data_IF_871156491602
#
_entry.id   IF_871156491602
#
_cell.length_a   1.000
_cell.length_b   1.000
_cell.length_c   1.000
_cell.angle_alpha   90.00
_cell.angle_beta   90.00
_cell.angle_gamma   90.00
#
_symmetry.space_group_name_H-M   'P 1'
#
loop_
_entity.id
_entity.type
_entity.pdbx_description
1 polymer ?
#
# COMPACT_ATOMS: atom_id res chain seq x y z
N UNK A 1 19.68 2.77 -17.79
CA UNK A 1 18.09 3.24 -17.74
C UNK A 1 17.62 1.80 -17.52
N UNK A 2 17.83 0.93 -18.60
CA UNK A 2 16.97 -0.09 -18.94
C UNK A 2 17.37 -1.30 -17.68
N UNK A 3 18.66 -1.65 -17.21
CA UNK A 3 19.41 -2.33 -16.11
C UNK A 3 19.02 -1.47 -14.63
N UNK A 4 18.48 -0.58 -14.23
CA UNK A 4 18.23 -0.12 -13.24
C UNK A 4 16.93 -0.10 -13.51
N UNK A 5 15.76 -0.60 -14.35
CA UNK A 5 14.59 -0.90 -14.58
C UNK A 5 14.65 -2.32 -14.23
N UNK A 6 14.88 -3.35 -14.40
CA UNK A 6 15.38 -4.68 -14.51
C UNK A 6 15.55 -4.65 -13.02
N UNK A 7 16.78 -4.20 -12.46
CA UNK A 7 17.25 -3.81 -10.93
C UNK A 7 15.94 -3.57 -9.84
N UNK A 8 14.91 -2.79 -10.67
CA UNK A 8 13.86 -1.77 -9.46
C UNK A 8 12.80 -3.36 -9.79
N UNK A 9 12.21 -3.94 -11.06
CA UNK A 9 11.75 -4.81 -10.88
C UNK A 9 12.13 -6.39 -9.74
N UNK A 10 13.14 -6.49 -9.77
CA UNK A 10 13.62 -7.37 -9.33
C UNK A 10 13.69 -7.20 -8.14
N UNK A 11 14.26 -5.86 -7.06
CA UNK A 11 13.70 -5.83 -5.80
C UNK A 11 12.55 -5.95 -5.35
N UNK A 12 11.43 -5.04 -6.26
CA UNK A 12 9.98 -5.08 -5.96
C UNK A 12 8.95 -6.42 -5.87
N UNK A 13 9.67 -7.89 -6.48
CA UNK A 13 9.45 -8.95 -6.20
C UNK A 13 10.03 -9.51 -5.01
N UNK A 14 11.56 -9.30 -4.45
CA UNK A 14 12.01 -9.64 -2.81
C UNK A 14 10.97 -8.83 -2.10
N UNK A 15 10.47 -7.18 -2.33
CA UNK A 15 10.10 -6.44 -1.36
C UNK A 15 9.09 -7.08 -0.99
N UNK A 16 8.16 -7.46 -2.00
CA UNK A 16 6.59 -8.18 -1.48
C UNK A 16 6.73 -10.02 -0.99
N UNK A 17 7.75 -10.93 -1.44
CA UNK A 17 8.53 -11.35 -0.37
C UNK A 17 8.63 -11.20 1.02
N UNK A 18 9.29 -10.27 1.45
CA UNK A 18 10.03 -9.22 2.54
C UNK A 18 8.24 -9.48 3.44
N UNK A 19 7.65 -8.53 2.94
CA UNK A 19 6.12 -8.04 3.43
C UNK A 19 5.48 -9.38 3.69
N UNK A 20 5.05 -10.02 2.71
CA UNK A 20 4.49 -10.94 2.96
C UNK A 20 4.92 -12.31 4.03
N UNK A 21 6.07 -12.42 4.29
CA UNK A 21 6.79 -13.39 4.88
C UNK A 21 7.56 -12.13 6.61
N UNK A 22 7.36 -11.44 7.15
CA UNK A 22 7.67 -10.91 7.67
C UNK A 22 6.85 -10.36 8.63
N UNK A 23 6.85 -10.96 10.21
CA UNK A 23 5.73 -10.42 11.23
C UNK A 23 5.79 -9.07 11.27
N UNK A 24 4.36 -8.75 11.87
CA UNK A 24 4.22 -7.34 12.09
C UNK A 24 3.52 -6.32 10.79
N UNK A 25 3.84 -7.29 9.28
CA UNK A 25 3.45 -5.76 8.43
C UNK A 25 1.80 -6.18 8.16
N UNK A 26 1.15 -5.56 8.53
CA UNK A 26 -0.42 -4.95 8.45
C UNK A 26 -0.23 -3.92 7.39
N UNK A 27 -1.70 -4.15 6.71
CA UNK A 27 -2.15 -2.97 5.61
C UNK A 27 -1.44 -1.87 5.27
N UNK A 28 -1.51 -0.75 6.64
CA UNK A 28 -0.92 0.03 7.01
C UNK A 28 0.67 0.07 7.45
N UNK A 29 1.31 -0.52 8.13
CA UNK A 29 2.17 -0.73 7.78
C UNK A 29 3.43 -0.64 6.59
N UNK A 30 2.77 -1.94 6.44
CA UNK A 30 2.82 -2.21 4.82
C UNK A 30 3.33 -0.53 3.92
N UNK A 31 1.77 -0.23 3.51
CA UNK A 31 1.28 1.04 3.02
C UNK A 31 2.71 1.67 3.24
N UNK A 32 2.92 2.04 4.77
CA UNK A 32 3.92 2.80 5.26
C UNK A 32 5.27 2.53 4.49
N UNK A 33 5.49 1.50 4.82
CA UNK A 33 7.14 0.65 4.56
C UNK A 33 7.37 1.12 3.40
N UNK A 34 6.22 0.87 2.37
CA UNK A 34 6.81 0.62 0.70
C UNK A 34 7.07 2.51 0.45
N UNK A 35 6.49 3.66 0.98
CA UNK A 35 6.34 5.11 0.60
C UNK A 35 8.19 5.19 0.97
N UNK A 36 8.51 4.80 1.97
CA UNK A 36 9.74 5.10 2.22
C UNK A 36 11.31 4.32 1.75
N UNK A 37 10.78 2.97 1.36
CA UNK A 37 11.55 2.63 0.42
C UNK A 37 11.15 3.15 -0.89
N UNK A 38 10.30 3.58 -1.65
CA UNK A 38 9.88 4.31 -2.73
C UNK A 38 11.21 5.46 -3.00
N UNK A 39 10.84 6.35 -1.76
CA UNK A 39 11.03 7.38 -1.62
C UNK A 39 12.84 7.30 -1.37
N UNK A 40 13.12 6.25 -0.72
CA UNK A 40 15.11 6.28 -0.64
C UNK A 40 15.63 6.09 -2.34
N UNK A 41 14.72 5.50 -3.15
CA UNK A 41 15.01 4.72 -4.01
C UNK A 41 14.73 5.78 -5.24
N UNK A 42 13.79 6.85 -5.50
CA UNK A 42 13.78 7.93 -6.06
C UNK A 42 15.02 8.87 -5.84
N UNK A 43 14.99 9.29 -4.57
CA UNK A 43 15.94 10.25 -4.22
C UNK A 43 17.43 10.09 -4.73
N UNK A 44 17.91 8.57 -4.79
CA UNK A 44 18.83 8.06 -4.83
C UNK A 44 19.30 8.17 -6.77
N UNK A 45 18.56 8.20 -7.86
CA UNK A 45 18.20 8.58 -8.64
C UNK A 45 18.60 9.86 -9.05
N UNK A 46 18.30 10.93 -8.25
CA UNK A 46 18.82 12.52 -8.30
C UNK A 46 20.27 12.92 -8.97
N UNK A 47 21.02 12.39 -8.89
CA UNK A 47 22.07 12.57 -9.47
C UNK A 47 22.27 12.58 -10.70
N UNK A 48 21.15 11.73 -11.22
CA UNK A 48 21.28 11.79 -12.92
C UNK A 48 19.72 12.05 -13.41
N UNK A 49 18.84 12.52 -13.00
CA UNK A 49 17.50 13.08 -13.35
C UNK A 49 17.76 14.15 -14.11
N UNK A 50 18.32 14.78 -13.36
CA UNK A 50 18.29 16.27 -14.34
C UNK A 50 17.14 17.42 -13.70
N UNK A 51 16.19 17.38 -14.41
CA UNK A 51 14.76 18.02 -14.18
C UNK A 51 14.09 18.05 -13.08
N UNK A 52 14.26 16.59 -12.33
CA UNK A 52 13.99 16.02 -11.61
C UNK A 52 14.27 16.71 -10.07
N UNK A 53 13.23 16.87 -9.36
CA UNK A 53 13.39 17.40 -7.81
C UNK A 53 13.72 16.92 -6.95
N UNK A 54 14.61 17.47 -5.46
CA UNK A 54 14.52 16.63 -4.39
C UNK A 54 12.39 16.80 -3.44
N UNK A 55 12.75 15.59 -2.62
CA UNK A 55 11.36 15.87 -1.79
C UNK A 55 11.69 16.22 -0.57
N UNK A 56 13.27 16.90 -0.40
CA UNK A 56 13.20 18.05 0.40
C UNK A 56 12.64 19.33 0.12
N UNK A 57 12.62 19.85 -0.69
CA UNK A 57 11.58 20.78 -0.75
C UNK A 57 9.92 20.46 -0.68
N UNK A 58 9.40 19.07 -0.75
CA UNK A 58 8.21 19.18 -0.10
C UNK A 58 7.67 18.53 1.69
N UNK A 59 8.87 17.60 1.67
CA UNK A 59 8.45 17.39 3.14
C UNK A 59 9.32 18.07 4.38
N UNK A 60 8.94 18.59 5.59
CA UNK A 60 10.08 19.72 5.90
C UNK A 60 10.62 18.91 6.89
N UNK A 61 11.82 18.87 6.97
CA UNK A 61 13.10 18.38 8.29
C UNK A 61 13.28 17.02 7.42
N UNK A 62 13.19 16.28 6.16
CA UNK A 62 13.84 15.94 5.30
C UNK A 62 15.20 16.23 4.65
N UNK A 63 16.50 15.82 4.58
CA UNK A 63 17.44 16.53 4.05
C UNK A 63 17.95 15.08 2.80
N UNK A 64 17.90 15.62 1.57
CA UNK A 64 18.45 14.81 0.63
C UNK A 64 20.69 14.49 0.70
N UNK A 65 21.22 13.23 0.80
CA UNK A 65 22.43 13.95 1.14
C UNK A 65 22.88 14.86 -0.36
N UNK A 66 24.19 15.05 0.12
CA UNK A 66 25.26 16.35 -1.13
C UNK A 66 25.19 15.55 -2.11
N UNK A 67 24.70 16.11 -3.23
CA UNK A 67 25.04 15.71 -4.86
C UNK A 67 26.54 14.73 -5.11
N UNK A 68 27.20 14.02 -5.53
CA UNK A 68 28.39 13.58 -5.88
C UNK A 68 29.05 14.79 -6.25
N UNK A 69 30.56 14.85 -6.15
CA UNK A 69 31.15 16.14 -6.79
C UNK A 69 31.54 15.73 -8.40
N UNK A 70 31.46 14.52 -8.77
CA UNK A 70 31.92 14.15 -10.23
C UNK A 70 30.29 13.50 -10.64
N UNK A 71 29.66 14.34 -11.33
CA UNK A 71 28.07 13.63 -11.86
C UNK A 71 28.75 12.22 -13.09
N UNK A 72 29.48 12.91 -13.93
CA UNK A 72 29.66 12.19 -15.03
C UNK A 72 30.05 11.01 -14.76
N UNK A 73 30.69 10.72 -13.47
CA UNK A 73 31.17 9.13 -13.30
C UNK A 73 29.88 8.57 -12.58
N UNK A 74 29.31 9.04 -11.73
CA UNK A 74 28.09 8.34 -11.09
C UNK A 74 27.30 7.75 -12.17
N UNK A 75 26.58 6.27 -11.47
CA UNK A 75 26.89 5.07 -11.84
C UNK A 75 25.49 4.58 -11.45
N UNK A 76 23.87 4.64 -11.66
CA UNK A 76 22.87 5.02 -11.02
C UNK A 76 22.33 3.46 -10.59
N UNK A 77 22.52 2.29 -11.53
CA UNK A 77 22.24 1.26 -11.16
C UNK A 77 22.84 0.76 -9.97
N UNK A 78 23.92 1.03 -9.13
CA UNK A 78 24.91 0.86 -7.93
C UNK A 78 24.55 1.32 -6.87
N UNK A 79 24.26 2.71 -7.18
CA UNK A 79 23.56 3.71 -6.26
C UNK A 79 22.02 3.19 -5.57
N UNK A 80 21.05 2.96 -6.65
CA UNK A 80 19.59 2.55 -6.52
C UNK A 80 19.99 1.05 -5.48
N UNK A 81 20.69 -0.14 -6.16
CA UNK A 81 20.86 -1.42 -5.91
C UNK A 81 21.12 -1.01 -4.36
N UNK A 82 22.12 -0.23 -3.84
CA UNK A 82 22.92 0.07 -2.65
C UNK A 82 21.67 0.73 -1.65
N UNK A 83 20.74 1.60 -2.26
CA UNK A 83 19.38 2.14 -1.74
C UNK A 83 18.69 1.29 -1.07
N UNK A 84 17.82 0.25 -2.41
CA UNK A 84 16.88 -0.56 -1.80
C UNK A 84 17.43 -1.51 -1.07
N UNK A 85 19.00 -2.14 -0.98
CA UNK A 85 19.46 -2.59 -0.03
C UNK A 85 19.46 -2.35 1.55
N UNK A 86 20.22 -1.36 1.41
CA UNK A 86 20.00 -0.25 2.66
C UNK A 86 18.69 -0.37 3.53
N UNK A 87 17.99 0.31 2.86
CA UNK A 87 16.35 0.60 3.52
C UNK A 87 15.60 -0.59 3.32
N UNK A 88 15.46 -1.44 2.89
CA UNK A 88 14.72 -2.61 3.06
C UNK A 88 15.73 -3.07 4.28
N UNK A 89 16.95 -3.68 4.70
CA UNK A 89 17.16 -3.95 5.85
C UNK A 89 16.67 -3.06 6.80
N UNK A 90 17.10 -1.67 6.82
CA UNK A 90 16.24 -1.06 8.07
C UNK A 90 14.93 -1.49 8.41
N UNK A 91 14.06 -1.71 7.12
CA UNK A 91 12.49 -1.74 7.86
C UNK A 91 11.98 -3.11 8.08
N UNK A 92 12.68 -3.83 7.97
CA UNK A 92 12.63 -5.56 7.46
C UNK A 92 13.72 -5.88 8.65
N UNK A 93 13.99 -5.21 9.49
CA UNK A 93 14.99 -5.33 10.75
C UNK A 93 14.45 -6.82 11.36
N UNK A 94 13.54 -7.07 11.08
CA UNK A 94 12.54 -8.37 12.55
C UNK A 94 11.99 -9.67 11.12
N UNK A 95 12.98 -9.15 10.29
CA UNK A 95 12.26 -10.44 9.07
C UNK A 95 13.07 -11.75 9.19
N UNK A 96 12.68 -12.76 9.24
CA UNK A 96 13.54 -14.09 9.52
C UNK A 96 14.90 -14.12 8.60
N UNK A 97 15.74 -14.58 9.45
CA UNK A 97 17.13 -14.73 9.04
C UNK A 97 17.37 -15.41 6.90
N UNK A 98 16.80 -16.14 6.77
CA UNK A 98 16.55 -16.27 5.62
C UNK A 98 16.12 -15.44 4.52
N UNK A 99 14.95 -14.45 4.94
CA UNK A 99 14.56 -13.62 4.09
C UNK A 99 16.21 -12.34 4.05
N UNK A 100 16.77 -12.01 5.04
CA UNK A 100 17.39 -11.06 5.16
C UNK A 100 18.69 -11.44 4.54
N UNK A 101 19.00 -13.29 4.21
CA UNK A 101 19.54 -13.39 3.45
C UNK A 101 19.33 -12.99 1.90
N UNK A 102 18.54 -13.30 1.40
CA UNK A 102 17.78 -12.67 0.12
C UNK A 102 17.91 -11.18 0.08
N UNK A 103 18.21 -10.27 0.83
CA UNK A 103 18.30 -9.08 0.45
C UNK A 103 19.89 -8.73 0.28
N UNK A 104 21.17 -9.60 0.93
CA UNK A 104 22.54 -9.30 0.61
C UNK A 104 22.48 -10.28 -0.72
N UNK A 105 21.98 -11.40 -0.91
CA UNK A 105 22.29 -12.07 -1.79
C UNK A 105 21.54 -10.87 -3.25
N UNK A 106 20.74 -10.54 -2.94
CA UNK A 106 20.27 -9.79 -4.36
C UNK A 106 21.11 -8.14 -4.57
N UNK A 107 21.42 -7.81 -3.40
CA UNK A 107 22.74 -6.35 -3.35
C UNK A 107 24.23 -7.26 -3.92
N UNK A 108 24.81 -8.29 -3.24
CA UNK A 108 26.04 -8.56 -3.75
C UNK A 108 26.08 -9.25 -5.35
N UNK A 109 25.04 -9.70 -6.03
CA UNK A 109 24.88 -10.25 -7.00
C UNK A 109 24.95 -9.05 -7.72
N UNK A 110 24.04 -8.43 -8.00
CA UNK A 110 24.21 -6.97 -8.94
C UNK A 110 25.23 -6.05 -8.69
N UNK A 111 25.84 -5.98 -7.34
CA UNK A 111 27.12 -5.10 -6.93
C UNK A 111 28.39 -6.20 -7.82
N UNK A 112 28.57 -7.48 -7.80
CA UNK A 112 29.40 -7.89 -8.40
C UNK A 112 29.43 -7.86 -9.86
N UNK A 113 28.30 -7.70 -10.53
CA UNK A 113 27.95 -7.17 -11.97
C UNK A 113 28.96 -5.95 -12.38
N UNK A 114 28.10 -5.06 -11.11
CA UNK A 114 28.30 -3.60 -11.66
C UNK A 114 29.89 -3.25 -11.65
N UNK A 115 30.58 -3.85 -10.65
CA UNK A 115 32.60 -3.85 -10.52
C UNK A 115 33.13 -4.47 -11.56
N UNK A 116 32.76 -5.48 -12.24
CA UNK A 116 32.42 -6.09 -13.91
C UNK A 116 32.89 -5.61 -14.83
N UNK A 117 31.59 -4.18 -14.79
CA UNK A 117 31.16 -3.94 -15.78
C UNK A 117 32.07 -2.30 -15.74
N UNK A 118 32.38 -1.88 -14.49
CA UNK A 118 32.76 0.10 -14.59
C UNK A 118 34.20 0.15 -13.32
N UNK A 119 34.16 -1.22 -12.50
CA UNK A 119 35.55 -0.83 -11.68
C UNK A 119 34.87 -0.93 -10.57
N UNK A 120 35.51 -1.12 -9.31
CA UNK A 120 35.59 -1.14 -7.72
C UNK A 120 35.10 0.20 -7.43
N UNK A 121 36.42 1.44 -7.24
CA UNK A 121 35.89 2.48 -7.20
C UNK A 121 34.80 3.21 -7.38
N UNK A 122 34.55 3.04 -9.15
CA UNK A 122 32.97 3.79 -9.70
C UNK A 122 31.99 3.23 -8.68
N UNK A 123 31.78 1.75 -9.12
CA UNK A 123 30.77 1.09 -8.06
C UNK A 123 30.73 1.88 -6.48
N UNK A 124 31.41 1.30 -5.65
CA UNK A 124 31.59 1.99 -4.66
C UNK A 124 30.93 3.66 -4.56
N UNK A 125 31.30 4.70 -5.05
CA UNK A 125 31.39 5.88 -4.89
C UNK A 125 29.96 6.15 -4.89
N UNK A 126 29.34 5.00 -6.38
CA UNK A 126 27.79 5.40 -6.60
C UNK A 126 26.49 4.79 -5.17
N UNK A 127 27.62 3.64 -4.80
CA UNK A 127 27.03 2.82 -3.74
C UNK A 127 26.49 3.80 -2.54
N UNK A 128 27.75 4.23 -2.38
CA UNK A 128 28.08 5.06 -1.00
C UNK A 128 26.75 6.33 -0.94
N UNK A 129 26.36 6.55 -2.14
CA UNK A 129 25.61 7.39 -2.71
C UNK A 129 24.32 7.00 -2.28
N UNK A 130 24.04 5.90 -2.44
CA UNK A 130 22.57 5.23 -2.32
C UNK A 130 22.20 4.86 -0.95
N UNK A 131 23.07 4.77 -0.04
CA UNK A 131 22.97 4.10 1.12
C UNK A 131 23.18 5.65 1.91
N UNK A 132 23.96 6.78 1.66
CA UNK A 132 23.60 7.98 2.39
C UNK A 132 22.12 8.15 2.34
N UNK A 133 21.45 7.90 1.16
CA UNK A 133 19.85 8.64 0.98
C UNK A 133 19.20 7.29 1.66
N UNK A 134 19.50 6.23 1.77
CA UNK A 134 18.64 5.56 2.49
C UNK A 134 18.51 5.66 4.05
N UNK A 135 19.86 5.81 4.73
CA UNK A 135 20.29 6.59 6.05
C UNK A 135 19.25 7.90 6.30
N UNK A 136 19.34 8.67 5.85
CA UNK A 136 18.60 10.14 5.45
C UNK A 136 17.06 9.82 5.74
N UNK A 137 16.65 8.87 4.67
CA UNK A 137 15.17 8.66 4.70
C UNK A 137 14.42 7.37 5.81
N UNK A 138 15.59 6.76 6.52
CA UNK A 138 15.23 5.89 7.54
C UNK A 138 15.13 6.96 8.74
N UNK A 139 16.45 7.84 9.11
CA UNK A 139 16.69 8.84 10.04
C UNK A 139 14.86 9.93 9.50
N UNK A 140 14.83 10.16 8.68
CA UNK A 140 13.81 11.48 8.82
C UNK A 140 12.14 10.40 9.53
N UNK A 141 11.84 9.16 8.76
CA UNK A 141 10.91 8.11 8.64
C UNK A 141 11.03 7.93 10.36
N UNK A 142 12.05 7.66 10.95
CA UNK A 142 11.96 7.68 13.03
C UNK A 142 11.74 8.79 13.65
N UNK A 143 11.47 10.61 12.94
CA UNK A 143 10.58 11.37 13.30
C UNK A 143 9.34 10.81 13.93
N UNK A 144 8.27 10.34 12.53
CA UNK A 144 7.70 10.01 12.86
C UNK A 144 6.75 9.13 13.85
N UNK A 145 7.18 9.29 14.81
CA UNK A 145 7.57 8.22 16.38
C UNK A 145 5.91 7.05 16.50
N UNK A 146 4.68 7.34 15.59
CA UNK A 146 3.77 6.83 15.55
C UNK A 146 3.91 5.35 15.00
N UNK A 147 4.47 6.06 13.60
CA UNK A 147 4.63 4.75 12.68
C UNK A 147 5.46 4.14 12.16
N UNK A 148 6.89 4.79 12.86
CA UNK A 148 8.17 4.16 12.71
C UNK A 148 8.29 2.55 13.00
N UNK A 149 7.91 2.72 14.46
CA UNK A 149 8.19 0.97 14.78
C UNK A 149 6.75 0.36 15.05
N UNK A 150 5.59 0.92 14.39
CA UNK A 150 4.52 -0.12 14.53
C UNK A 150 4.38 -1.40 14.36
N UNK A 151 5.57 -2.06 13.63
CA UNK A 151 5.23 -3.23 13.00
C UNK A 151 5.91 -4.49 14.18
N UNK A 152 6.44 -3.50 15.08
CA UNK A 152 6.43 -4.38 16.62
C UNK A 152 5.36 -4.49 17.29
N UNK A 153 4.56 -3.43 17.17
CA UNK A 153 3.33 -3.03 18.54
C UNK A 153 1.82 -3.03 17.29
N UNK A 154 1.86 -3.61 16.35
CA UNK A 154 0.22 -3.62 15.80
C UNK A 154 -0.87 -3.77 16.60
N UNK A 155 -0.71 -4.34 17.59
CA UNK A 155 -1.79 -4.24 18.41
C UNK A 155 -1.68 -3.39 19.74
N UNK A 156 -3.13 -3.14 19.57
CA UNK A 156 -3.36 -1.97 21.04
C UNK A 156 -3.90 -2.46 22.16
N UNK A 157 -3.37 -3.43 23.20
CA UNK A 157 -4.10 -3.86 24.00
C UNK A 157 -4.86 -3.26 24.74
N UNK A 158 -4.40 -1.70 24.82
CA UNK A 158 -5.15 -0.66 26.37
C UNK A 158 -6.49 -0.27 25.37
N UNK A 159 -6.51 -0.08 24.03
CA UNK A 159 -7.55 0.76 23.24
C UNK A 159 -8.92 0.03 23.94
N UNK A 160 -9.80 0.88 24.29
CA UNK A 160 -10.99 0.51 24.44
C UNK A 160 -12.26 0.88 23.75
N UNK A 161 -12.69 0.37 22.53
CA UNK A 161 -13.81 0.55 21.95
C UNK A 161 -15.28 1.58 22.64
N UNK A 162 -15.99 2.76 22.46
CA UNK A 162 -17.02 3.09 22.42
C UNK A 162 -18.26 2.07 22.75
N UNK A 163 -18.73 2.29 24.39
CA UNK A 163 -19.64 1.17 24.10
C UNK A 163 -21.01 1.88 23.80
N UNK A 164 -21.22 1.82 22.85
CA UNK A 164 -22.75 2.32 21.93
C UNK A 164 -22.78 1.61 21.06
N UNK A 165 -24.59 1.38 20.92
CA UNK A 165 -24.92 0.52 19.82
C UNK A 165 -24.49 0.97 18.53
N UNK A 166 -24.10 0.05 17.60
CA UNK A 166 -24.10 0.06 16.40
C UNK A 166 -22.19 0.00 16.26
N UNK A 167 -21.18 -0.24 17.86
CA UNK A 167 -20.18 0.51 18.06
C UNK A 167 -19.08 -0.96 17.42
N UNK A 168 -18.26 -0.52 16.89
CA UNK A 168 -16.88 -2.00 16.77
C UNK A 168 -16.75 -2.68 18.15
N UNK A 169 -16.85 -3.77 18.32
CA UNK A 169 -16.30 -4.61 19.53
C UNK A 169 -15.18 -5.71 18.70
N UNK A 170 -14.08 -6.39 19.95
CA UNK A 170 -13.18 -7.40 19.12
C UNK A 170 -14.37 -8.34 19.60
N UNK A 171 -14.23 -9.25 18.35
CA UNK A 171 -14.47 -10.88 18.52
C UNK A 171 -14.40 -11.44 19.68
N UNK A 172 -15.67 -11.97 20.41
CA UNK A 172 -16.06 -12.38 21.67
C UNK A 172 -15.46 -13.85 21.61
N UNK A 173 -15.48 -14.47 20.28
CA UNK A 173 -14.85 -15.98 20.43
C UNK A 173 -13.83 -16.12 20.02
N UNK A 174 -12.76 -15.19 19.87
CA UNK A 174 -11.43 -15.11 19.30
C UNK A 174 -11.09 -13.60 19.41
N UNK A 175 -11.27 -13.10 20.58
CA UNK A 175 -10.74 -11.46 20.79
C UNK A 175 -9.37 -11.22 20.45
N UNK A 176 -9.54 -10.33 19.59
CA UNK A 176 -7.56 -9.78 19.08
C UNK A 176 -8.10 -8.11 19.62
N UNK A 177 -6.89 -7.52 19.93
CA UNK A 177 -6.68 -6.00 20.26
C UNK A 177 -7.08 -5.30 18.82
N UNK A 178 -7.48 -4.04 18.88
CA UNK A 178 -7.74 -2.93 17.92
C UNK A 178 -5.99 -3.23 17.16
N UNK A 179 -5.97 -3.25 15.94
CA UNK A 179 -5.12 -3.08 15.29
C UNK A 179 -4.98 -1.32 14.56
N UNK A 180 -3.71 -0.65 14.97
CA UNK A 180 -3.47 0.37 15.28
C UNK A 180 -4.90 1.23 15.15
N UNK A 181 -5.18 1.78 16.06
CA UNK A 181 -6.58 2.85 16.61
C UNK A 181 -5.82 4.30 16.54
N UNK A 182 -4.61 4.49 16.50
CA UNK A 182 -3.54 5.67 16.42
C UNK A 182 -3.05 5.75 15.07
N UNK A 183 -3.26 5.07 14.10
CA UNK A 183 -2.62 5.32 12.89
C UNK A 183 -3.08 6.41 12.05
N UNK A 184 -4.24 7.08 12.64
CA UNK A 184 -4.81 8.22 11.80
C UNK A 184 -3.79 9.52 12.16
N UNK A 185 -3.00 9.40 12.85
CA UNK A 185 -2.22 10.53 13.63
C UNK A 185 -0.66 10.25 12.74
N UNK A 186 -0.51 9.58 11.91
CA UNK A 186 1.12 8.95 11.54
C UNK A 186 1.31 10.40 10.24
N UNK A 187 2.10 10.60 10.30
CA UNK A 187 2.38 11.49 9.09
C UNK A 187 2.36 11.33 7.50
N UNK A 188 1.56 11.95 7.10
CA UNK A 188 0.91 11.89 5.54
C UNK A 188 2.46 12.76 5.07
N UNK A 189 2.07 11.99 3.23
CA UNK A 189 3.14 12.66 2.29
C UNK A 189 2.56 13.78 2.11
N UNK A 190 1.60 13.45 1.18
CA UNK A 190 0.73 14.22 -0.18
C UNK A 190 -0.38 15.51 0.84
N UNK A 191 -1.35 14.45 1.49
CA UNK A 191 -2.55 14.58 2.37
C UNK A 191 -2.78 15.82 2.88
N UNK A 192 -3.36 16.85 2.77
CA UNK A 192 -3.27 17.93 4.23
C UNK A 192 -4.55 17.80 4.72
N UNK A 193 -4.46 18.26 5.87
CA UNK A 193 -5.67 18.52 6.42
C UNK A 193 -7.05 19.20 5.75
N UNK A 194 -7.90 18.51 5.58
CA UNK A 194 -9.56 19.43 4.73
C UNK A 194 -9.71 19.07 3.16
N UNK A 195 -8.56 18.08 2.82
CA UNK A 195 -8.39 17.62 1.34
C UNK A 195 -9.26 16.74 0.98
N UNK A 196 -9.70 16.15 2.71
CA UNK A 196 -10.81 15.25 2.35
C UNK A 196 -11.59 15.19 2.94
N UNK A 197 -13.31 15.14 3.21
CA UNK A 197 -14.02 14.84 3.77
C UNK A 197 -14.40 13.61 3.86
N UNK A 198 -15.38 12.97 5.48
CA UNK A 198 -16.19 11.91 4.87
C UNK A 198 -17.20 11.91 4.65
N UNK A 199 -17.99 10.81 4.12
CA UNK A 199 -19.53 10.95 3.99
C UNK A 199 -19.82 10.00 5.68
N UNK A 200 -20.94 10.85 5.88
CA UNK A 200 -21.05 9.29 6.95
C UNK A 200 -21.90 8.28 6.70
N UNK A 201 -21.76 7.23 7.88
CA UNK A 201 -21.99 6.40 7.32
C UNK A 201 -23.68 6.31 7.30
N UNK A 202 -24.58 5.23 6.81
CA UNK A 202 -25.89 5.05 7.51
C UNK A 202 -25.65 4.97 8.92
N UNK A 203 -27.03 5.94 9.51
CA UNK A 203 -27.43 5.52 10.61
C UNK A 203 -27.66 4.14 11.30
N UNK A 204 -27.11 3.24 12.21
CA UNK A 204 -27.55 2.56 12.86
C UNK A 204 -28.83 1.83 13.20
N UNK A 205 -29.31 1.09 12.35
CA UNK A 205 -30.79 0.91 13.05
C UNK A 205 -30.84 -0.46 12.77
N UNK A 206 -31.59 -1.09 13.59
CA UNK A 206 -31.81 -2.35 13.64
C UNK A 206 -33.48 -3.05 13.00
N UNK A 207 -33.93 -1.65 12.55
CA UNK A 207 -35.63 -1.97 12.27
C UNK A 207 -35.63 -2.78 11.03
N UNK A 208 -36.43 -3.74 10.50
CA UNK A 208 -36.86 -4.15 8.75
C UNK A 208 -36.94 -3.19 7.79
N UNK A 209 -35.76 -3.06 7.22
CA UNK A 209 -36.25 -2.22 5.96
C UNK A 209 -35.71 -0.57 6.06
N UNK A 210 -35.18 -0.44 7.30
CA UNK A 210 -34.17 0.64 7.94
C UNK A 210 -32.78 0.58 6.34
N UNK A 211 -32.37 1.99 6.12
CA UNK A 211 -31.47 2.02 5.27
C UNK A 211 -29.87 1.45 5.77
N UNK A 212 -29.47 1.03 6.93
CA UNK A 212 -28.57 0.70 7.35
C UNK A 212 -29.07 -1.23 7.11
N UNK A 213 -30.24 -1.57 7.81
CA UNK A 213 -30.90 -3.45 7.31
C UNK A 213 -30.69 -3.10 6.24
N UNK A 214 -30.71 -2.63 4.88
CA UNK A 214 -30.78 -2.90 3.73
C UNK A 214 -29.14 -2.76 3.59
N UNK A 215 -28.49 -2.65 3.73
CA UNK A 215 -26.90 -2.32 3.88
C UNK A 215 -26.28 -3.74 4.19
N UNK A 216 -26.93 -4.51 5.32
CA UNK A 216 -26.63 -5.69 6.16
C UNK A 216 -27.64 -6.73 5.24
N UNK A 217 -28.98 -6.71 4.59
CA UNK A 217 -29.11 -7.86 3.91
C UNK A 217 -29.00 -7.64 2.57
N UNK A 218 -27.69 -6.88 1.96
CA UNK A 218 -27.23 -6.66 0.44
C UNK A 218 -26.13 -8.06 1.03
N UNK A 219 -25.38 -7.82 2.44
CA UNK A 219 -24.40 -8.55 2.89
C UNK A 219 -24.72 -9.73 2.83
N UNK A 220 -25.60 -10.00 3.59
CA UNK A 220 -26.66 -11.51 3.71
C UNK A 220 -26.77 -12.28 2.20
N UNK A 221 -27.34 -11.41 1.90
CA UNK A 221 -27.76 -12.22 0.21
C UNK A 221 -26.88 -12.47 -0.59
N UNK A 222 -26.19 -11.63 -0.88
CA UNK A 222 -24.62 -12.11 -1.85
C UNK A 222 -23.69 -12.75 -1.33
N UNK A 223 -23.15 -12.72 -0.12
CA UNK A 223 -22.51 -14.13 0.60
C UNK A 223 -23.02 -15.35 0.39
N UNK A 224 -24.11 -15.94 0.57
CA UNK A 224 -24.25 -17.33 0.57
C UNK A 224 -25.38 -17.57 -0.02
N UNK A 225 -25.67 -18.17 -0.86
CA UNK A 225 -24.62 -19.26 -1.66
C UNK A 225 -23.73 -18.63 -2.48
N UNK A 226 -22.98 -18.16 -2.71
CA UNK A 226 -21.91 -17.59 -3.85
C UNK A 226 -22.31 -18.40 -4.85
N UNK A 227 -22.06 -17.96 -6.12
CA UNK A 227 -21.42 -18.61 -7.44
C UNK A 227 -19.64 -18.89 -7.49
N UNK A 228 -19.68 -19.50 -8.30
CA UNK A 228 -17.81 -19.80 -8.47
C UNK A 228 -17.24 -18.83 -8.96
N UNK A 229 -18.14 -17.81 -9.60
CA UNK A 229 -17.77 -16.50 -10.17
C UNK A 229 -17.12 -15.51 -8.30
N UNK A 230 -18.34 -15.43 -7.94
CA UNK A 230 -18.09 -14.72 -6.61
C UNK A 230 -17.08 -15.60 -5.61
N UNK A 231 -16.71 -16.30 -5.19
CA UNK A 231 -15.59 -17.20 -4.85
C UNK A 231 -14.27 -17.22 -5.23
N UNK A 232 -14.62 -16.81 -6.29
CA UNK A 232 -12.92 -16.63 -7.23
C UNK A 232 -13.08 -14.84 -6.94
N UNK A 233 -13.80 -14.28 -7.20
CA UNK A 233 -12.96 -12.63 -6.57
C UNK A 233 -13.12 -12.56 -5.32
N UNK A 234 -14.10 -13.17 -4.59
CA UNK A 234 -13.27 -13.51 -3.32
C UNK A 234 -12.08 -13.93 -2.55
N UNK A 235 -11.52 -14.85 -3.04
CA UNK A 235 -10.35 -15.38 -3.13
C UNK A 235 -9.61 -14.68 -3.59
N UNK A 236 -9.52 -14.27 -4.39
CA UNK A 236 -8.41 -13.30 -5.47
C UNK A 236 -8.06 -11.65 -4.75
N UNK A 237 -9.26 -11.43 -3.80
CA UNK A 237 -8.99 -10.27 -3.34
C UNK A 237 -8.48 -10.11 -1.59
N UNK A 238 -8.86 -11.35 -1.29
CA UNK A 238 -8.86 -11.66 0.21
C UNK A 238 -7.87 -11.28 0.70
N UNK A 239 -6.25 -10.70 0.42
CA UNK A 239 -5.51 -10.40 0.77
C UNK A 239 -4.93 -10.00 2.28
N UNK A 240 -5.68 -10.45 3.37
CA UNK A 240 -6.02 -10.12 4.61
C UNK A 240 -4.97 -11.58 5.27
N UNK A 241 -4.52 -12.12 4.69
CA UNK A 241 -3.89 -13.70 5.74
C UNK A 241 -2.85 -13.64 5.14
N UNK A 242 -1.86 -13.54 6.49
CA UNK A 242 -0.71 -12.81 7.58
C UNK A 242 0.77 -14.29 6.99
N UNK A 243 1.49 -13.95 6.38
CA UNK A 243 2.34 -15.30 5.79
C UNK A 243 1.85 -15.73 4.60
N UNK A 244 0.84 -15.76 4.50
CA UNK A 244 0.05 -16.41 3.39
C UNK A 244 -0.32 -15.79 1.80
N UNK A 245 -0.34 -14.34 2.28
CA UNK A 245 -0.82 -13.38 1.31
C UNK A 245 0.42 -12.30 1.63
N UNK A 246 0.27 -11.28 0.59
CA UNK A 246 0.98 -9.86 0.71
C UNK A 246 -0.88 -9.30 0.84
N UNK A 247 -0.29 -8.11 1.92
CA UNK A 247 -1.27 -7.14 2.10
C UNK A 247 -2.32 -6.49 1.00
N UNK A 248 -3.01 -5.74 1.03
CA UNK A 248 -3.90 -5.06 0.27
C UNK A 248 -2.93 -4.32 -0.52
N UNK A 249 -2.26 -3.66 0.64
CA UNK A 249 -1.11 -2.82 0.07
C UNK A 249 0.04 -2.90 -1.19
N UNK A 250 0.40 -4.55 -0.04
CA UNK A 250 1.82 -5.08 -1.21
C UNK A 250 0.65 -5.58 -2.28
N UNK A 251 -0.45 -5.73 -2.60
CA UNK A 251 -1.37 -6.30 -4.15
C UNK A 251 -0.93 -5.52 -5.21
N UNK A 252 -1.13 -4.16 -4.92
CA UNK A 252 -1.16 -2.71 -5.28
C UNK A 252 -0.50 -2.40 -5.94
N UNK A 253 1.21 -2.66 -4.99
CA UNK A 253 2.87 -2.93 -5.61
C UNK A 253 2.79 -4.14 -6.12
N UNK A 254 2.58 -5.06 -6.29
CA UNK A 254 2.73 -5.87 -7.60
C UNK A 254 1.86 -5.80 -8.48
N UNK A 255 1.04 -5.02 -8.45
CA UNK A 255 -0.15 -4.99 -9.85
C UNK A 255 0.86 -3.97 -10.56
N UNK A 256 1.29 -2.81 -9.68
CA UNK A 256 2.30 -1.97 -10.56
C UNK A 256 2.88 -2.83 -10.81
N UNK A 257 4.20 -3.59 -10.28
CA UNK A 257 5.43 -4.14 -10.86
C UNK A 257 4.87 -4.82 -11.97
N UNK A 258 3.99 -5.43 -12.37
CA UNK A 258 3.44 -6.18 -13.50
C UNK A 258 3.01 -5.20 -14.28
N UNK A 259 2.76 -4.12 -14.26
CA UNK A 259 2.05 -3.13 -15.03
C UNK A 259 3.52 -2.85 -16.02
N UNK A 260 4.32 -2.09 -15.10
CA UNK A 260 5.27 -1.90 -15.46
C UNK A 260 6.23 -2.18 -16.29
N UNK A 261 6.28 -4.09 -16.36
CA UNK A 261 7.21 -5.22 -16.56
C UNK A 261 6.38 -5.23 -18.52
N UNK A 262 5.24 -5.06 -18.16
CA UNK A 262 3.92 -5.42 -18.96
C UNK A 262 4.43 -3.72 -20.14
N UNK A 263 4.27 -3.10 -19.70
CA UNK A 263 3.64 -1.49 -20.61
C UNK A 263 5.49 -0.87 -20.57
N UNK A 264 6.44 -1.55 -20.57
CA UNK A 264 7.73 -0.92 -20.38
C UNK A 264 7.99 0.52 -20.55
N UNK A 265 7.38 1.23 -19.86
CA UNK A 265 7.88 2.84 -19.89
C UNK A 265 8.92 3.09 -19.78
N UNK A 266 9.56 4.70 -20.01
CA UNK A 266 10.84 5.11 -19.51
C UNK A 266 11.25 4.72 -18.32
N UNK A 267 12.60 4.67 -18.16
CA UNK A 267 12.57 5.06 -16.42
C UNK A 267 12.23 5.94 -15.77
N UNK A 268 12.52 6.95 -16.00
CA UNK A 268 11.73 8.00 -15.18
C UNK A 268 10.41 7.85 -14.82
N UNK A 269 9.31 7.43 -15.83
CA UNK A 269 8.13 7.35 -15.22
C UNK A 269 7.80 5.35 -14.71
N UNK A 270 9.13 4.69 -14.44
CA UNK A 270 8.92 3.20 -13.56
C UNK A 270 9.11 4.22 -12.32
N UNK A 271 10.37 5.23 -11.78
CA UNK A 271 10.69 5.86 -10.73
C UNK A 271 9.06 6.37 -9.93
N UNK A 272 8.78 7.12 -10.68
CA UNK A 272 7.35 8.32 -10.36
C UNK A 272 6.17 7.10 -10.02
N UNK A 273 5.94 5.98 -10.85
CA UNK A 273 5.01 5.36 -10.92
C UNK A 273 5.26 4.32 -9.28
N UNK A 274 6.55 4.41 -9.11
CA UNK A 274 6.47 3.66 -7.56
C UNK A 274 6.36 4.26 -6.22
N UNK A 275 7.02 6.15 -6.52
CA UNK A 275 6.68 6.50 -5.47
C UNK A 275 5.55 7.18 -5.47
N UNK A 276 4.84 7.57 -6.11
CA UNK A 276 3.64 8.17 -6.10
C UNK A 276 2.60 6.77 -5.65
N UNK A 277 2.48 5.71 -6.66
CA UNK A 277 1.85 4.58 -5.89
C UNK A 277 1.51 4.38 -4.11
N UNK A 278 3.34 4.68 -4.02
CA UNK A 278 3.47 4.07 -2.45
C UNK A 278 3.10 5.09 -1.43
N UNK A 279 3.35 5.94 -1.98
CA UNK A 279 2.78 7.45 -1.21
C UNK A 279 1.08 7.21 -1.04
N UNK A 280 0.49 7.21 -2.29
CA UNK A 280 -1.06 7.14 -2.50
C UNK A 280 -1.75 5.89 -1.54
N UNK A 281 -0.84 5.14 -1.41
CA UNK A 281 -1.24 3.98 -0.45
C UNK A 281 -1.17 4.32 0.96
N UNK A 282 0.20 4.89 1.26
CA UNK A 282 0.40 5.27 2.78
C UNK A 282 -0.80 6.52 3.16
N UNK A 283 -0.69 7.05 2.67
CA UNK A 283 -2.07 8.32 2.53
C UNK A 283 -3.18 8.16 2.57
N UNK A 284 -3.51 7.00 1.86
CA UNK A 284 -5.02 6.14 2.23
C UNK A 284 -5.24 5.16 3.26
N UNK A 285 -4.21 4.78 3.48
CA UNK A 285 -3.55 4.18 4.77
C UNK A 285 -4.33 4.92 5.96
N UNK A 286 -3.34 5.94 6.61
CA UNK A 286 -3.94 6.80 7.47
C UNK A 286 -5.45 7.52 7.84
N UNK A 287 -5.77 8.20 6.25
CA UNK A 287 -7.38 8.28 6.59
C UNK A 287 -8.03 7.82 6.66
N UNK A 288 -8.03 6.48 5.98
CA UNK A 288 -8.80 5.58 6.17
C UNK A 288 -8.73 4.99 7.17
N UNK A 289 -7.84 4.71 8.26
CA UNK A 289 -8.03 4.52 9.61
C UNK A 289 -8.47 5.49 10.92
N UNK A 290 -7.96 7.00 10.44
CA UNK A 290 -8.50 8.18 11.36
C UNK A 290 -10.08 7.76 10.86
N UNK A 291 -11.02 7.48 9.37
CA UNK A 291 -12.23 7.40 9.81
C UNK A 291 -12.52 6.02 10.25
N UNK A 292 -12.27 5.11 10.43
CA UNK A 292 -12.28 3.75 10.82
C UNK A 292 -12.28 3.67 12.58
N UNK A 293 -11.67 4.57 13.22
CA UNK A 293 -11.83 4.57 14.54
C UNK A 293 -12.38 6.24 15.09
N UNK A 294 -12.86 6.98 13.64
CA UNK A 294 -14.09 7.78 14.24
C UNK A 294 -15.48 7.65 14.08
N UNK A 295 -15.61 6.92 13.41
CA UNK A 295 -16.97 6.39 13.24
C UNK A 295 -17.09 4.91 14.25
N UNK A 296 -16.02 4.35 14.14
CA UNK A 296 -15.93 3.01 15.07
C UNK A 296 -17.53 1.93 14.85
N UNK A 297 -17.73 2.03 13.08
CA UNK A 297 -18.83 0.95 12.88
C UNK A 297 -18.65 -0.55 13.17
N UNK A 298 -19.67 -0.98 13.85
CA UNK A 298 -19.76 -2.96 13.65
C UNK A 298 -19.67 -3.46 12.64
N UNK A 299 -19.03 -4.53 12.49
CA UNK A 299 -19.22 -5.52 11.11
C UNK A 299 -20.24 -6.09 11.15
N UNK A 300 -20.11 -6.52 9.41
CA UNK A 300 -21.89 -6.99 9.00
C UNK A 300 -21.80 -8.40 9.97
N UNK A 301 -21.13 -9.12 10.13
CA UNK A 301 -21.40 -10.35 10.74
C UNK A 301 -21.99 -10.17 12.27
N UNK A 302 -21.60 -9.88 13.02
CA UNK A 302 -22.24 -9.09 14.50
C UNK A 302 -23.32 -8.57 14.25
N UNK A 303 -23.84 -7.66 13.04
CA UNK A 303 -24.93 -7.45 13.08
C UNK A 303 -26.38 -8.16 12.61
N UNK A 304 -25.78 -8.97 11.39
CA UNK A 304 -26.51 -10.09 10.79
C UNK A 304 -26.56 -11.24 11.64
N UNK A 305 -25.80 -11.65 12.28
CA UNK A 305 -25.97 -12.88 13.70
C UNK A 305 -27.17 -12.00 14.61
N UNK A 306 -27.34 -10.84 15.05
CA UNK A 306 -28.02 -10.62 15.70
C UNK A 306 -29.57 -10.27 15.19
N UNK A 307 -29.65 -9.19 14.03
CA UNK A 307 -30.56 -9.06 13.48
C UNK A 307 -31.55 -9.57 12.54
N UNK A 308 -30.84 -10.46 11.35
CA UNK A 308 -31.17 -11.05 10.59
C UNK A 308 -31.07 -12.74 10.32
N UNK A 309 -29.90 -13.51 10.61
CA UNK A 309 -29.82 -14.81 10.94
C UNK A 309 -29.08 -15.24 11.86
N UNK A 310 -29.21 -15.47 12.75
CA UNK A 310 -28.56 -16.32 13.93
C UNK A 310 -27.55 -17.63 13.17
N UNK A 311 -26.32 -17.64 14.04
CA UNK A 311 -25.38 -18.79 13.36
C UNK A 311 -24.62 -17.83 12.52
N UNK A 312 -25.29 -16.94 11.18
CA UNK A 312 -24.21 -16.74 10.16
C UNK A 312 -22.74 -16.28 10.52
N UNK A 313 -22.00 -16.93 9.25
CA UNK A 313 -20.11 -16.46 9.58
C UNK A 313 -20.48 -15.60 7.99
N UNK A 314 -19.55 -14.62 7.99
CA UNK A 314 -18.63 -14.45 6.83
C UNK A 314 -17.98 -15.15 6.23
N UNK A 315 -17.54 -15.69 5.17
CA UNK A 315 -16.48 -16.37 4.31
C UNK A 315 -15.25 -16.24 5.00
N UNK A 316 -14.91 -15.37 5.44
CA UNK A 316 -13.60 -15.29 6.16
C UNK A 316 -13.25 -14.42 7.40
N UNK A 317 -12.93 -14.64 8.28
CA UNK A 317 -12.75 -14.00 9.56
C UNK A 317 -12.38 -12.35 9.64
N UNK A 318 -12.97 -11.83 10.44
CA UNK A 318 -13.11 -10.63 10.73
C UNK A 318 -11.73 -10.05 11.39
N UNK A 319 -11.56 -8.72 10.31
CA UNK A 319 -10.33 -8.41 10.91
C UNK A 319 -10.43 -7.35 12.06
N UNK A 320 -9.41 -7.39 12.85
CA UNK A 320 -9.62 -6.68 14.46
C UNK A 320 -9.79 -4.98 14.27
N UNK A 321 -10.48 -4.68 13.33
CA UNK A 321 -10.71 -2.71 13.40
C UNK A 321 -11.86 -2.93 12.63
N UNK A 322 -12.78 -1.52 12.86
CA UNK A 322 -13.98 -1.09 12.71
C UNK A 322 -14.07 -1.37 11.33
N UNK A 323 -16.16 -1.18 10.77
CA UNK A 323 -16.06 -1.47 9.14
C UNK A 323 -15.59 -0.12 8.27
N UNK A 324 -16.26 0.60 8.87
CA UNK A 324 -16.44 2.13 7.62
C UNK A 324 -15.06 2.59 7.91
N UNK A 325 -14.34 3.02 6.95
CA UNK A 325 -14.39 2.67 5.23
C UNK A 325 -13.83 1.91 5.32
N UNK A 326 -14.17 1.10 4.03
CA UNK A 326 -13.30 0.14 3.58
C UNK A 326 -11.75 0.18 3.20
N UNK A 327 -10.84 -0.40 4.00
CA UNK A 327 -9.52 -0.12 3.52
C UNK A 327 -9.37 -0.78 1.94
N UNK A 328 -9.31 -1.73 1.66
CA UNK A 328 -9.18 -2.67 -0.01
C UNK A 328 -9.59 -1.57 -0.89
N UNK A 329 -10.69 -1.02 -0.91
CA UNK A 329 -11.88 -0.04 -1.44
C UNK A 329 -10.57 1.18 -1.76
N UNK A 330 -10.25 1.73 -0.73
CA UNK A 330 -9.25 3.09 -0.83
C UNK A 330 -7.95 2.60 -1.42
N UNK A 331 -7.71 1.84 -0.87
CA UNK A 331 -6.18 1.27 -1.51
C UNK A 331 -6.08 1.31 -3.17
N UNK A 332 -7.57 0.22 -3.43
CA UNK A 332 -7.41 0.36 -4.66
C UNK A 332 -8.12 1.10 -5.91
N UNK A 333 -8.78 2.05 -4.99
CA UNK A 333 -8.76 3.44 -6.30
C UNK A 333 -7.81 4.32 -5.69
N UNK A 334 -6.91 4.49 -4.57
CA UNK A 334 -6.22 4.91 -4.83
C UNK A 334 -4.39 4.98 -5.57
N UNK A 335 -4.17 3.47 -5.78
CA UNK A 335 -3.10 2.95 -6.40
C UNK A 335 -3.86 2.61 -7.90
N UNK A 336 -5.14 2.79 -8.53
CA UNK A 336 -5.43 2.52 -9.72
C UNK A 336 -5.69 4.34 -10.24
N UNK A 337 -5.87 5.17 -9.57
CA UNK A 337 -5.78 6.57 -9.86
C UNK A 337 -4.53 6.80 -10.40
N UNK A 338 -3.26 6.57 -9.80
CA UNK A 338 -2.09 6.87 -9.60
C UNK A 338 -1.23 6.09 -11.12
N UNK A 339 -1.74 5.16 -11.20
CA UNK A 339 -1.26 3.88 -11.96
C UNK A 339 -2.12 4.23 -13.72
N UNK A 340 -3.27 4.90 -13.37
CA UNK A 340 -3.85 5.14 -14.60
C UNK A 340 -3.91 6.59 -15.39
N UNK A 341 -2.75 7.68 -14.35
CA UNK A 341 -2.58 8.92 -14.90
C UNK A 341 -0.41 8.48 -15.60
N UNK A 342 0.00 7.41 -14.73
CA UNK A 342 1.29 7.20 -14.81
C UNK A 342 1.21 6.37 -16.18
N UNK A 343 0.56 5.21 -16.60
CA UNK A 343 0.76 4.20 -17.52
C UNK A 343 -0.53 4.43 -18.25
N UNK A 344 -1.22 5.30 -18.15
CA UNK A 344 -2.44 5.31 -19.10
C UNK A 344 -4.00 4.33 -18.28
N UNK A 345 -5.18 5.39 -19.19
CA UNK A 345 -6.88 5.25 -18.15
C UNK A 345 -7.00 3.74 -18.68
N UNK A 346 -6.81 3.15 -19.86
CA UNK A 346 -7.34 2.34 -20.64
C UNK A 346 -6.47 0.63 -20.87
N UNK A 347 -5.71 0.85 -20.12
CA UNK A 347 -4.34 0.09 -20.50
C UNK A 347 -5.16 -1.76 -19.91
N UNK A 348 -5.34 -2.71 -20.55
CA UNK A 348 -5.73 -4.19 -20.29
C UNK A 348 -4.31 -4.48 -19.84
N UNK A 349 -4.66 -5.35 -17.98
CA UNK A 349 -3.52 -5.99 -17.38
C UNK A 349 -3.99 -7.15 -16.72
N UNK A 350 -3.55 -8.20 -16.81
CA UNK A 350 -4.12 -9.57 -16.25
C UNK A 350 -3.08 -9.52 -14.90
N UNK A 351 -3.72 -9.42 -14.25
CA UNK A 351 -3.44 -10.03 -12.71
C UNK A 351 -2.92 -11.55 -12.31
N UNK A 352 -1.87 -11.51 -12.10
CA UNK A 352 -1.09 -12.55 -11.72
C UNK A 352 -0.51 -12.99 -9.95
N UNK A 353 -0.81 -11.83 -9.69
CA UNK A 353 -0.34 -11.94 -7.98
C UNK A 353 -0.65 -13.54 -7.08
N UNK A 354 -1.67 -14.25 -7.40
CA UNK A 354 -2.29 -15.33 -6.85
C UNK A 354 -1.91 -16.22 -7.94
N UNK A 355 -1.05 -16.36 -9.10
CA UNK A 355 -1.44 -17.37 -10.33
C UNK A 355 -0.51 -18.56 -9.46
N UNK A 356 -1.10 -19.33 -9.78
CA UNK A 356 -0.39 -20.94 -9.46
C UNK A 356 -0.50 -21.29 -7.84
N UNK A 357 -1.25 -20.76 -6.86
CA UNK A 357 -1.65 -20.35 -5.80
C UNK A 357 -2.73 -21.65 -5.86
N UNK A 358 -2.13 -22.81 -4.38
CA UNK A 358 -3.00 -23.82 -4.65
C UNK A 358 -4.04 -23.61 -3.27
N UNK A 359 -4.16 -22.91 -2.74
CA UNK A 359 -4.55 -22.16 -1.69
C UNK A 359 -6.04 -21.58 -2.13
N UNK A 360 -6.04 -21.16 -3.30
CA UNK A 360 -6.96 -20.33 -3.83
C UNK A 360 -7.35 -21.12 -5.18
N UNK A 361 -8.81 -20.43 -5.82
CA UNK A 361 -8.53 -20.79 -6.90
C UNK A 361 -7.08 -20.41 -7.85
N UNK A 362 -6.35 -19.83 -8.31
CA UNK A 362 -4.78 -19.59 -8.18
C UNK A 362 -4.82 -19.16 -9.78
N UNK A 363 -6.11 -19.19 -10.51
CA UNK A 363 -5.97 -18.39 -12.01
C UNK A 363 -5.81 -17.20 -11.99
N UNK A 364 -5.05 -16.41 -13.05
CA UNK A 364 -4.60 -15.11 -13.43
C UNK A 364 -6.16 -14.57 -13.42
N UNK A 365 -6.62 -13.32 -13.80
CA UNK A 365 -7.43 -12.51 -14.08
C UNK A 365 -6.97 -11.04 -14.67
N UNK A 366 -8.47 -11.09 -15.99
CA UNK A 366 -7.55 -9.80 -16.84
C UNK A 366 -8.87 -8.79 -16.59
N UNK A 367 -8.16 -7.75 -17.03
CA UNK A 367 -9.09 -6.04 -16.59
C UNK A 367 -8.58 -5.50 -17.55
N UNK A 368 -9.71 -4.89 -18.11
CA UNK A 368 -9.86 -3.55 -19.17
C UNK A 368 -8.73 -2.20 -18.44
N UNK A 369 -8.77 -2.00 -17.57
CA UNK A 369 -8.52 -0.83 -16.49
C UNK A 369 -8.21 -0.73 -15.19
N UNK A 370 -7.48 -0.15 -14.66
CA UNK A 370 -6.83 0.11 -12.85
C UNK A 370 -8.40 0.17 -12.38
N UNK A 371 -9.04 1.25 -13.15
CA UNK A 371 -10.61 1.71 -12.18
C UNK A 371 -11.02 0.27 -12.27
N UNK A 372 -11.31 -0.43 -12.63
CA UNK A 372 -12.07 -1.94 -13.28
C UNK A 372 -11.86 -2.73 -12.23
N UNK A 373 -10.37 -3.07 -11.95
CA UNK A 373 -9.96 -3.33 -10.96
C UNK A 373 -10.31 -3.10 -9.73
N UNK A 374 -10.40 -2.22 -9.07
CA UNK A 374 -10.24 -1.15 -8.17
C UNK A 374 -12.15 -1.33 -7.60
N UNK A 375 -12.61 -1.22 -8.55
CA UNK A 375 -14.34 -1.59 -8.59
C UNK A 375 -14.67 -3.01 -8.31
N UNK A 376 -13.95 -4.13 -8.78
CA UNK A 376 -14.00 -5.49 -8.27
C UNK A 376 -13.12 -5.98 -6.71
N UNK A 377 -11.96 -5.21 -6.70
CA UNK A 377 -11.12 -5.64 -5.51
C UNK A 377 -12.12 -4.90 -4.35
N UNK A 378 -13.13 -3.51 -4.49
CA UNK A 378 -14.18 -2.96 -3.78
C UNK A 378 -15.29 -3.79 -3.40
N UNK A 379 -15.84 -4.57 -4.41
CA UNK A 379 -17.18 -5.52 -4.49
C UNK A 379 -17.10 -6.49 -4.02
N UNK A 380 -15.41 -7.16 -3.63
CA UNK A 380 -15.29 -8.08 -2.92
C UNK A 380 -14.97 -8.26 -1.54
N UNK A 381 -15.52 -7.51 -1.32
CA UNK A 381 -15.58 -7.10 0.28
C UNK A 381 -17.36 -7.56 1.04
N UNK A 382 -17.82 -6.98 0.16
CA UNK A 382 -18.88 -7.44 0.08
C UNK A 382 -19.67 -8.98 -0.07
N UNK A 383 -19.22 -9.33 -1.11
CA UNK A 383 -18.89 -10.87 -1.52
C UNK A 383 -18.38 -11.81 -0.38
N UNK A 384 -17.52 -11.62 0.51
CA UNK A 384 -17.02 -12.26 1.56
C UNK A 384 -17.33 -12.33 2.53
N UNK A 385 -18.30 -11.00 3.08
CA UNK A 385 -19.44 -10.84 3.90
C UNK A 385 -18.67 -9.80 5.34
N UNK A 386 -17.51 -8.87 4.54
CA UNK A 386 -16.67 -8.68 6.05
C UNK A 386 -16.51 -6.39 5.82
N UNK A 387 -17.56 -6.17 4.90
CA UNK A 387 -18.04 -4.76 4.54
C UNK A 387 -19.32 -4.53 3.87
N UNK A 388 -20.13 -3.37 4.35
CA UNK A 388 -21.40 -3.00 3.74
C UNK A 388 -20.74 -2.32 2.37
N UNK A 389 -22.01 -1.65 1.85
CA UNK A 389 -21.52 -1.33 0.46
C UNK A 389 -21.32 -0.22 0.59
N UNK A 390 -21.87 0.79 1.33
CA UNK A 390 -21.68 2.02 1.93
C UNK A 390 -20.14 2.34 2.33
N UNK A 391 -19.28 0.70 3.18
CA UNK A 391 -18.28 0.90 3.58
C UNK A 391 -17.08 1.59 2.24
N UNK A 392 -17.59 0.17 1.43
CA UNK A 392 -16.75 0.25 -0.21
C UNK A 392 -16.61 1.35 -1.06
N UNK A 393 -18.17 1.79 -1.04
CA UNK A 393 -18.26 3.50 -2.22
C UNK A 393 -17.45 4.40 -1.40
N UNK A 394 -17.78 4.79 -0.25
CA UNK A 394 -16.81 5.77 0.74
C UNK A 394 -15.27 5.40 0.72
N UNK A 395 -14.90 4.34 0.91
CA UNK A 395 -13.14 3.95 0.63
C UNK A 395 -12.53 4.15 -1.13
N UNK A 396 -13.30 3.46 -2.06
CA UNK A 396 -13.25 4.00 -3.43
C UNK A 396 -13.34 5.46 -3.28
N UNK A 397 -14.83 6.22 -2.99
CA UNK A 397 -14.40 7.53 -3.09
C UNK A 397 -13.23 8.32 -2.52
N UNK A 398 -12.75 8.46 -1.25
CA UNK A 398 -12.09 8.60 -0.36
C UNK A 398 -10.00 8.73 -1.10
N UNK A 399 -9.76 7.10 -1.74
CA UNK A 399 -9.38 6.79 -2.57
C UNK A 399 -9.15 7.46 -3.87
N UNK A 400 -9.94 7.32 -4.71
CA UNK A 400 -9.51 8.27 -5.67
C UNK A 400 -9.27 10.00 -5.62
N UNK A 401 -9.86 10.46 -4.34
CA UNK A 401 -9.53 11.50 -4.33
C UNK A 401 -7.87 11.71 -3.79
N UNK A 402 -7.90 10.82 -2.89
CA UNK A 402 -6.22 10.94 -2.32
C UNK A 402 -5.01 10.14 -4.10
N UNK A 403 -5.15 9.22 -4.88
CA UNK A 403 -4.79 8.91 -5.87
C UNK A 403 -4.83 10.19 -6.77
N UNK A 404 -5.70 11.11 -6.95
CA UNK A 404 -5.62 12.15 -7.78
C UNK A 404 -4.53 13.14 -7.38
N UNK A 405 -4.70 12.98 -6.01
CA UNK A 405 -3.63 14.68 -5.49
C UNK A 405 -2.34 14.17 -5.46
N UNK A 406 -2.05 13.02 -5.06
CA UNK A 406 -0.69 12.62 -5.42
C UNK A 406 -0.69 11.97 -6.77
N UNK A 407 -0.93 11.35 -7.56
CA UNK A 407 -1.08 11.44 -8.87
C UNK A 407 -0.07 13.34 -9.58
N UNK A 408 -1.16 14.22 -9.05
CA UNK A 408 -0.83 15.56 -9.36
C UNK A 408 0.92 16.12 -8.85
N UNK A 409 1.65 15.45 -7.48
CA UNK A 409 2.67 16.11 -7.18
C UNK A 409 3.83 16.22 -7.99
N UNK A 410 4.23 17.32 -8.42
CA UNK A 410 5.20 17.85 -9.34
C UNK A 410 6.14 17.16 -8.99
N UNK A 411 7.10 16.13 -9.57
CA UNK A 411 8.21 15.88 -9.35
C UNK A 411 9.28 16.70 -10.42
N UNK A 412 9.07 16.91 -11.25
CA UNK A 412 9.96 17.74 -12.55
C UNK A 412 9.70 19.80 -11.85
N UNK A 413 11.23 20.10 -12.12
CA UNK A 413 11.34 21.42 -12.14
C UNK A 413 10.04 22.36 -13.03
N UNK A 414 9.47 21.53 -13.94
CA UNK A 414 8.50 22.63 -14.81
C UNK A 414 7.20 22.44 -14.83
N UNK A 415 6.78 21.57 -14.03
CA UNK A 415 5.95 20.99 -13.45
C UNK A 415 5.78 22.21 -12.37
N UNK A 416 6.84 21.86 -11.13
CA UNK A 416 7.07 22.80 -9.76
C UNK A 416 6.63 24.14 -10.31
N UNK A 417 7.44 24.94 -11.48
CA UNK A 417 7.08 26.00 -11.64
C UNK A 417 6.28 26.64 -12.37
N UNK A 418 4.87 25.83 -12.53
CA UNK A 418 4.48 26.57 -13.36
C UNK A 418 2.89 26.22 -12.33
N UNK A 419 3.11 25.34 -10.90
CA UNK A 419 2.28 25.89 -9.53
C UNK A 419 2.33 26.36 -8.89
N UNK A 420 3.36 27.43 -8.65
CA UNK A 420 4.03 27.92 -8.55
C UNK A 420 3.60 29.14 -8.73
N UNK A 421 2.96 29.71 -10.01
CA UNK A 421 3.07 30.84 -10.79
C UNK A 421 0.93 31.61 -11.16
N UNK A 422 0.42 29.81 -10.61
CA UNK A 422 -0.55 30.21 -10.17
C UNK A 422 -1.12 30.59 -8.51
#
# INVERSE_FOLDING_TARGET
HRLATDLSLEWHRLLLELERHTPGYRPPVSARTFAYIEMAAYEATLPVTGDFISLEDYFPGYSSPRLPAKLEQFYLPASLNAAYGQIMRYFFRNTPKKWREKIDQLEERFTAEFKKQIGEQRCSTASEFGRAVAENVWRWSATDTIGHNSFLNNFNQDYIPPSCIGCWQPDKSHPMPALLPEWGRVRKFVIENGDVAFTSPATFDETPGSPFFTEAMEVFSVSQPLSKENIWIAELWSDDLPGLTVTPSGRWISIANQAIAQSRPSFYVVMETYLKTSMALCDASIIIWEGKYKFNLERPEAYIDRNIKPGWKALHDNPSFPSYPSGHSAFGAAAAEVLSVELGRNVQITDRTHEYRQEFVGKPRTYQSFSEMAQENAASRVLIGVHYRMDCEEGLRLGKIIGRKVADLPLRRKEAAMLNSK
#
